data_IF_548213754605
#
_entry.id   IF_548213754605
#
_cell.length_a   1.000
_cell.length_b   1.000
_cell.length_c   1.000
_cell.angle_alpha   90.00
_cell.angle_beta   90.00
_cell.angle_gamma   90.00
#
_symmetry.space_group_name_H-M   'P 1'
#
loop_
_entity.id
_entity.type
_entity.pdbx_description
1 polymer ?
#
# COMPACT_ATOMS: atom_id res chain seq x y z
N UNK A 1 -58.75 31.94 15.72
CA UNK A 1 -57.58 32.44 15.02
C UNK A 1 -56.12 32.27 16.08
N UNK A 2 -56.61 31.86 17.38
CA UNK A 2 -55.43 31.50 18.49
C UNK A 2 -54.69 30.14 18.55
N UNK A 3 -55.61 29.32 18.38
CA UNK A 3 -55.05 27.74 17.80
C UNK A 3 -54.54 27.45 16.75
N UNK A 4 -54.32 28.45 15.72
CA UNK A 4 -53.72 27.75 14.47
C UNK A 4 -52.10 28.26 14.10
N UNK A 5 -51.69 29.42 15.19
CA UNK A 5 -50.45 29.99 15.58
C UNK A 5 -49.61 29.16 16.45
N UNK A 6 -50.06 28.60 17.09
CA UNK A 6 -49.40 27.37 18.33
C UNK A 6 -48.79 26.57 17.59
N UNK A 7 -49.88 26.04 16.82
CA UNK A 7 -49.01 24.75 15.42
C UNK A 7 -48.60 25.01 14.46
N UNK A 8 -48.46 25.91 13.81
CA UNK A 8 -47.29 26.39 13.31
C UNK A 8 -45.90 26.59 13.86
N UNK A 9 -45.95 27.26 15.32
CA UNK A 9 -44.76 27.46 16.00
C UNK A 9 -44.04 26.30 15.89
N UNK A 10 -44.89 24.94 16.69
CA UNK A 10 -44.48 24.14 17.12
C UNK A 10 -43.94 22.68 15.59
N UNK A 11 -44.52 23.49 14.89
CA UNK A 11 -44.18 22.26 13.21
C UNK A 11 -42.45 23.09 13.06
N UNK A 12 -42.62 24.14 12.64
CA UNK A 12 -40.81 25.06 12.63
C UNK A 12 -39.61 24.62 13.67
N UNK A 13 -40.40 24.24 15.31
CA UNK A 13 -39.29 23.82 15.85
C UNK A 13 -39.00 22.56 15.54
N UNK A 14 -40.15 21.59 15.56
CA UNK A 14 -39.87 20.42 15.26
C UNK A 14 -38.45 20.45 13.90
N UNK A 15 -39.20 21.04 12.66
CA UNK A 15 -37.85 21.19 11.14
C UNK A 15 -36.70 21.71 12.26
N UNK A 16 -36.79 22.57 12.91
CA UNK A 16 -35.48 23.57 13.15
C UNK A 16 -34.40 22.35 14.26
N UNK A 17 -35.26 21.39 14.84
CA UNK A 17 -34.68 20.44 16.16
C UNK A 17 -34.45 19.18 14.74
N UNK A 18 -35.46 18.31 13.78
CA UNK A 18 -34.78 17.36 12.79
C UNK A 18 -33.54 17.69 12.12
N UNK A 19 -33.70 19.01 11.44
CA UNK A 19 -32.68 19.68 10.62
C UNK A 19 -31.16 19.49 11.70
N UNK A 20 -31.13 19.86 13.00
CA UNK A 20 -30.29 20.21 13.68
C UNK A 20 -29.60 18.89 13.86
N UNK A 21 -30.54 17.98 14.70
CA UNK A 21 -29.92 15.99 14.47
C UNK A 21 -29.78 15.77 13.46
N UNK A 22 -30.31 15.70 12.53
CA UNK A 22 -29.73 15.75 10.99
C UNK A 22 -28.15 15.86 10.88
N UNK A 23 -28.07 17.58 10.42
CA UNK A 23 -27.09 18.30 10.58
C UNK A 23 -25.49 17.58 11.82
N UNK A 24 -26.20 17.52 13.26
CA UNK A 24 -25.47 16.29 13.50
C UNK A 24 -25.36 15.36 13.10
N UNK A 25 -25.97 14.46 12.94
CA UNK A 25 -25.91 12.84 12.54
C UNK A 25 -24.79 12.83 11.45
N UNK A 26 -25.35 13.61 10.31
CA UNK A 26 -24.52 13.95 9.22
C UNK A 26 -23.52 14.71 9.46
N UNK A 27 -22.71 15.20 10.28
CA UNK A 27 -21.58 15.77 10.68
C UNK A 27 -20.66 14.67 11.47
N UNK A 28 -21.47 14.25 12.55
CA UNK A 28 -21.17 12.93 12.99
C UNK A 28 -20.53 11.57 12.03
N UNK A 29 -21.47 11.24 10.93
CA UNK A 29 -20.77 10.21 10.14
C UNK A 29 -19.92 10.42 9.34
N UNK A 30 -20.23 11.85 8.64
CA UNK A 30 -18.84 12.00 8.12
C UNK A 30 -17.52 12.22 8.73
N UNK A 31 -17.56 12.32 9.74
CA UNK A 31 -16.70 12.59 10.57
C UNK A 31 -16.14 11.33 10.76
N UNK A 32 -16.52 10.44 11.32
CA UNK A 32 -16.62 9.44 11.58
C UNK A 32 -16.05 8.25 9.83
N UNK A 33 -16.42 8.39 9.19
CA UNK A 33 -15.89 7.69 7.39
C UNK A 33 -14.33 8.77 7.29
N UNK A 34 -13.93 9.68 8.18
CA UNK A 34 -12.71 10.54 7.80
C UNK A 34 -12.05 9.92 8.64
N UNK A 35 -12.31 9.55 9.56
CA UNK A 35 -11.48 9.11 10.99
C UNK A 35 -10.94 7.15 10.47
N UNK A 36 -11.65 6.46 9.46
CA UNK A 36 -11.67 5.20 9.35
C UNK A 36 -10.96 5.58 8.12
N UNK A 37 -11.19 6.41 6.89
CA UNK A 37 -10.07 6.71 6.18
C UNK A 37 -9.17 6.85 6.50
N UNK A 38 -8.31 7.92 7.24
CA UNK A 38 -7.01 8.39 7.91
C UNK A 38 -6.86 7.32 8.54
N UNK A 39 -7.49 6.15 9.57
CA UNK A 39 -6.62 5.30 9.92
C UNK A 39 -6.11 4.13 8.80
N UNK A 40 -7.04 3.91 8.26
CA UNK A 40 -6.41 2.75 6.98
C UNK A 40 -5.65 3.59 6.09
N UNK A 41 -5.71 4.51 5.72
CA UNK A 41 -4.35 5.02 4.85
C UNK A 41 -2.91 4.98 5.98
N UNK A 42 -3.33 4.82 7.48
CA UNK A 42 -2.09 5.26 7.98
C UNK A 42 -1.27 3.68 8.30
N UNK A 43 -2.12 2.87 8.23
CA UNK A 43 -1.61 0.98 8.61
C UNK A 43 -1.54 0.56 7.47
N UNK A 44 -2.27 1.03 5.85
CA UNK A 44 -1.44 0.52 4.51
C UNK A 44 -0.11 0.96 4.26
N UNK A 45 0.32 2.74 4.51
CA UNK A 45 1.59 3.41 4.78
C UNK A 45 2.48 2.67 5.43
N UNK A 46 2.00 1.86 6.40
CA UNK A 46 2.82 1.27 7.61
C UNK A 46 2.91 -0.01 6.31
N UNK A 47 2.26 -0.84 6.38
CA UNK A 47 2.45 -2.05 6.12
C UNK A 47 2.85 -2.56 4.68
N UNK A 48 2.96 -1.36 3.45
CA UNK A 48 3.35 -1.24 2.28
C UNK A 48 4.81 -2.05 2.46
N UNK A 49 5.73 -1.84 2.84
CA UNK A 49 7.39 -2.33 3.05
C UNK A 49 7.04 -3.49 3.93
N UNK A 50 6.82 -4.12 5.07
CA UNK A 50 6.61 -4.88 5.09
C UNK A 50 6.19 -6.24 3.77
N UNK A 51 4.88 -6.00 3.41
CA UNK A 51 3.96 -6.57 2.62
C UNK A 51 5.27 -7.05 1.67
N UNK A 52 6.04 -5.96 0.71
CA UNK A 52 7.14 -6.03 -0.41
C UNK A 52 8.40 -6.82 0.15
N UNK A 53 8.81 -6.61 1.32
CA UNK A 53 9.73 -7.54 1.99
C UNK A 53 9.25 -8.96 2.16
N UNK A 54 8.29 -9.05 3.12
CA UNK A 54 7.55 -10.58 2.78
C UNK A 54 7.19 -11.25 1.78
N UNK A 55 6.67 -10.44 0.70
CA UNK A 55 6.46 -11.11 -0.91
C UNK A 55 7.85 -11.08 -1.58
N UNK A 56 8.73 -10.56 -1.65
CA UNK A 56 9.94 -10.10 -2.16
C UNK A 56 10.82 -12.11 -1.57
N UNK A 57 10.79 -12.43 -0.01
CA UNK A 57 11.42 -13.18 0.70
C UNK A 57 11.06 -14.49 0.24
N UNK A 58 9.33 -14.85 0.15
CA UNK A 58 8.69 -15.78 -0.39
C UNK A 58 9.24 -15.99 -2.20
N UNK A 59 8.87 -15.29 -2.91
CA UNK A 59 9.45 -15.64 -4.31
C UNK A 59 10.90 -15.96 -4.23
N UNK A 60 11.91 -15.21 -3.60
CA UNK A 60 13.29 -15.91 -3.85
C UNK A 60 13.18 -17.54 -3.21
N UNK A 61 12.26 -17.96 -2.40
CA UNK A 61 12.01 -19.44 -2.07
C UNK A 61 12.05 -19.88 -3.16
N UNK A 62 10.85 -19.08 -3.91
CA UNK A 62 9.88 -20.20 -4.68
C UNK A 62 11.13 -20.37 -5.98
N UNK A 63 11.85 -19.06 -6.88
CA UNK A 63 12.62 -19.27 -7.61
C UNK A 63 13.61 -20.62 -7.78
N UNK A 64 14.03 -20.41 -6.17
CA UNK A 64 15.19 -21.50 -5.64
C UNK A 64 14.45 -22.87 -6.10
N UNK A 65 12.90 -22.89 -5.37
CA UNK A 65 12.60 -24.26 -5.61
C UNK A 65 12.31 -24.82 -6.78
N UNK A 66 11.85 -23.84 -7.61
CA UNK A 66 10.87 -24.33 -8.91
C UNK A 66 12.56 -24.41 -9.96
N UNK A 67 14.03 -23.73 -10.03
CA UNK A 67 15.01 -23.78 -10.19
C UNK A 67 15.63 -25.62 -9.95
N UNK A 68 15.50 -25.71 -8.94
CA UNK A 68 15.74 -26.78 -8.50
C UNK A 68 15.29 -28.26 -8.69
N UNK A 69 13.21 -28.15 -9.30
CA UNK A 69 12.89 -28.66 -9.83
C UNK A 69 12.84 -28.94 -11.20
N UNK A 70 13.66 -28.17 -12.26
CA UNK A 70 13.32 -27.50 -13.73
C UNK A 70 14.84 -28.66 -13.53
N UNK A 71 15.81 -28.22 -12.86
CA UNK A 71 17.16 -28.87 -12.99
C UNK A 71 17.08 -30.30 -13.00
N UNK A 72 16.61 -31.12 -11.37
CA UNK A 72 16.53 -31.99 -11.52
C UNK A 72 15.58 -33.07 -12.34
N UNK A 73 14.48 -33.05 -13.09
CA UNK A 73 13.81 -33.51 -13.63
C UNK A 73 14.15 -33.24 -14.83
N UNK A 74 14.86 -32.54 -15.36
CA UNK A 74 15.54 -32.13 -16.95
C UNK A 74 16.30 -33.49 -17.29
N UNK A 75 17.37 -33.05 -15.79
CA UNK A 75 18.67 -34.34 -16.30
C UNK A 75 18.43 -35.47 -15.89
N UNK A 76 17.33 -35.90 -15.54
CA UNK A 76 16.92 -37.60 -15.18
C UNK A 76 15.47 -38.09 -16.04
N UNK A 77 14.75 -37.49 -16.85
CA UNK A 77 13.78 -37.89 -17.75
C UNK A 77 13.95 -38.20 -19.00
N UNK A 78 14.31 -39.39 -19.71
CA UNK A 78 13.13 -39.90 -20.73
C UNK A 78 11.84 -40.37 -20.37
N UNK A 79 10.91 -39.97 -20.88
CA UNK A 79 9.64 -40.29 -20.90
C UNK A 79 8.70 -38.70 -21.06
N UNK A 80 8.40 -39.08 -22.24
CA UNK A 80 6.31 -38.43 -22.82
C UNK A 80 5.92 -37.73 -21.84
N UNK A 81 5.46 -37.50 -20.96
CA UNK A 81 4.50 -37.01 -19.89
C UNK A 81 4.80 -35.27 -19.95
N UNK A 82 5.65 -35.20 -20.68
CA UNK A 82 7.07 -33.99 -20.48
C UNK A 82 6.35 -32.33 -19.95
N UNK A 83 5.41 -32.48 -20.89
CA UNK A 83 5.98 -30.94 -21.92
C UNK A 83 4.44 -30.16 -21.26
N UNK A 84 3.49 -30.35 -20.82
CA UNK A 84 2.82 -30.09 -19.71
C UNK A 84 2.60 -29.27 -18.51
N UNK A 85 3.29 -30.45 -17.85
CA UNK A 85 4.02 -29.98 -16.25
C UNK A 85 4.79 -29.41 -16.11
N UNK A 86 5.69 -29.46 -17.46
CA UNK A 86 7.04 -28.71 -17.46
C UNK A 86 7.04 -27.32 -17.76
N UNK A 87 5.87 -27.17 -18.39
CA UNK A 87 5.37 -25.74 -19.08
C UNK A 87 4.96 -25.07 -17.78
N UNK A 88 3.58 -25.90 -16.96
CA UNK A 88 3.55 -25.10 -15.61
C UNK A 88 4.82 -24.61 -14.60
N UNK A 89 5.54 -25.80 -14.33
CA UNK A 89 6.62 -25.82 -13.45
C UNK A 89 7.69 -24.45 -14.46
N UNK A 90 8.06 -23.93 -15.57
CA UNK A 90 8.34 -23.16 -15.65
C UNK A 90 7.77 -21.56 -15.89
N UNK A 91 6.18 -21.51 -15.73
CA UNK A 91 5.25 -20.38 -15.42
C UNK A 91 5.53 -20.22 -14.47
N UNK A 92 5.47 -21.22 -13.04
CA UNK A 92 5.58 -21.04 -11.72
C UNK A 92 6.68 -20.33 -11.78
N UNK A 93 8.36 -20.44 -11.84
CA UNK A 93 9.76 -20.02 -12.10
C UNK A 93 9.44 -18.60 -12.32
N UNK A 94 9.14 -18.10 -13.85
CA UNK A 94 8.87 -16.70 -14.33
C UNK A 94 8.21 -15.86 -13.82
N UNK A 95 7.01 -16.80 -13.26
CA UNK A 95 6.09 -15.77 -12.39
C UNK A 95 6.87 -15.35 -10.99
N UNK A 96 7.77 -16.32 -10.31
CA UNK A 96 8.59 -15.84 -9.00
C UNK A 96 9.29 -15.14 -9.05
N UNK A 97 10.17 -15.43 -10.72
CA UNK A 97 10.87 -14.13 -10.54
C UNK A 97 10.34 -13.02 -11.30
N UNK A 98 9.34 -12.57 -11.82
CA UNK A 98 8.85 -11.53 -12.24
C UNK A 98 8.28 -10.56 -10.91
N UNK A 99 7.93 -11.35 -9.72
CA UNK A 99 7.51 -11.01 -8.49
C UNK A 99 8.62 -10.80 -7.52
N UNK A 100 9.87 -11.03 -7.21
CA UNK A 100 10.76 -11.00 -6.67
C UNK A 100 11.35 -9.74 -7.04
N UNK A 101 11.34 -9.54 -8.72
CA UNK A 101 11.92 -8.34 -8.89
C UNK A 101 10.85 -7.21 -8.64
N UNK A 102 9.59 -7.50 -9.09
CA UNK A 102 8.24 -5.97 -8.53
C UNK A 102 8.79 -5.89 -6.93
N UNK A 103 9.18 -7.03 -6.30
CA UNK A 103 9.29 -6.91 -5.06
C UNK A 103 10.23 -5.55 -4.35
N UNK A 104 11.03 -6.23 -4.51
CA UNK A 104 12.79 -6.16 -4.58
C UNK A 104 12.99 -4.45 -4.99
N UNK A 105 12.14 -4.73 -6.26
CA UNK A 105 12.68 -2.80 -7.03
C UNK A 105 11.62 -1.98 -6.36
N UNK A 106 10.22 -2.15 -5.93
CA UNK A 106 9.32 -1.60 -5.00
C UNK A 106 9.98 -1.37 -3.85
N UNK A 107 10.09 -2.30 -2.98
CA UNK A 107 10.95 -2.00 -1.54
C UNK A 107 12.45 -1.08 -1.69
N UNK A 108 13.07 -1.35 -2.77
CA UNK A 108 14.75 -0.41 -3.27
C UNK A 108 13.94 1.33 -3.40
N UNK A 109 12.88 1.13 -4.07
CA UNK A 109 12.00 2.71 -4.34
C UNK A 109 11.78 3.04 -3.02
N UNK A 110 11.04 2.42 -2.00
CA UNK A 110 10.08 2.84 -0.88
C UNK A 110 11.63 3.50 -0.08
N UNK A 111 12.60 2.51 -0.04
CA UNK A 111 13.73 3.27 0.95
C UNK A 111 14.48 4.34 0.30
N UNK A 112 14.58 4.19 -0.88
CA UNK A 112 15.51 5.39 -1.58
C UNK A 112 15.04 6.97 -1.01
N UNK A 113 13.32 6.70 -1.81
CA UNK A 113 12.80 7.83 -1.53
C UNK A 113 12.53 8.59 -0.32
N UNK A 114 12.23 7.32 1.34
CA UNK A 114 12.24 7.42 2.33
C UNK A 114 13.28 8.44 3.02
N UNK A 115 14.74 7.92 2.50
CA UNK A 115 15.59 8.29 2.97
C UNK A 115 16.21 9.70 2.00
N UNK A 116 15.39 10.32 0.68
CA UNK A 116 15.77 10.92 0.19
C UNK A 116 14.94 12.57 1.12
N UNK A 117 13.74 11.62 1.31
CA UNK A 117 12.94 12.79 1.69
C UNK A 117 13.70 13.28 3.17
N UNK A 118 13.75 12.12 3.98
CA UNK A 118 14.46 12.48 5.60
C UNK A 118 15.74 13.48 5.40
N UNK A 119 16.49 13.48 4.40
CA UNK A 119 17.59 14.29 3.98
C UNK A 119 17.16 15.63 3.58
N UNK A 120 16.47 15.77 2.75
CA UNK A 120 15.87 16.88 2.14
C UNK A 120 15.00 17.92 2.82
N UNK A 121 13.84 16.95 3.63
CA UNK A 121 13.32 17.63 4.08
C UNK A 121 12.94 17.89 5.90
N UNK A 122 14.20 17.51 6.22
CA UNK A 122 14.19 18.04 7.70
C UNK A 122 15.66 18.39 8.03
N UNK A 123 16.44 19.78 8.79
CA UNK A 123 17.76 20.26 9.21
C UNK A 123 18.30 19.35 9.47
N UNK A 124 18.32 18.07 10.58
CA UNK A 124 19.02 16.99 10.58
C UNK A 124 18.09 15.71 10.68
N UNK A 125 19.28 15.12 9.84
CA UNK A 125 19.27 13.37 9.47
C UNK A 125 18.54 12.68 10.92
N UNK A 126 19.14 13.15 11.91
CA UNK A 126 18.63 12.08 13.07
C UNK A 126 17.19 12.68 13.44
N UNK A 127 17.00 13.70 13.21
CA UNK A 127 15.75 14.30 13.89
C UNK A 127 14.20 13.91 12.80
N UNK A 128 14.92 14.24 11.18
CA UNK A 128 14.32 13.21 9.97
C UNK A 128 13.54 12.23 10.38
N UNK A 129 14.44 10.83 10.41
CA UNK A 129 14.72 10.03 10.76
C UNK A 129 13.26 9.46 11.94
N UNK A 130 13.63 10.18 13.30
CA UNK A 130 12.27 9.53 14.20
C UNK A 130 11.29 10.20 14.15
N UNK A 131 11.18 11.94 13.05
CA UNK A 131 10.16 12.06 12.84
C UNK A 131 9.05 11.26 11.54
N UNK A 132 10.06 11.03 10.74
CA UNK A 132 9.75 10.11 9.59
C UNK A 132 8.89 8.60 10.00
N UNK A 133 9.26 8.24 11.46
CA UNK A 133 8.39 7.12 11.63
C UNK A 133 7.63 7.37 12.56
N UNK A 134 7.72 8.39 13.20
CA UNK A 134 6.76 8.86 14.16
C UNK A 134 5.56 9.35 13.63
N UNK A 135 5.61 9.89 12.44
CA UNK A 135 4.41 10.36 11.61
C UNK A 135 3.26 9.78 11.32
N UNK A 136 2.94 8.43 11.23
CA UNK A 136 1.61 7.50 11.47
C UNK A 136 1.15 8.06 12.74
N UNK A 137 2.06 7.68 13.79
CA UNK A 137 1.24 7.30 15.22
C UNK A 137 1.05 8.40 15.94
N UNK A 138 1.99 10.28 15.92
CA UNK A 138 2.09 11.42 15.85
C UNK A 138 0.62 11.67 15.01
N UNK A 139 0.10 11.44 14.24
CA UNK A 139 -1.39 11.48 13.48
C UNK A 139 -2.09 10.95 14.16
N UNK A 140 -2.06 9.73 14.98
CA UNK A 140 -2.93 8.82 15.21
C UNK A 140 -3.14 9.63 16.38
N UNK A 141 -2.49 9.76 17.56
CA UNK A 141 -2.29 10.65 18.56
C UNK A 141 -3.16 11.99 18.49
N UNK A 142 -3.18 12.80 17.42
CA UNK A 142 -3.64 13.73 17.17
C UNK A 142 -4.85 13.84 16.65
N UNK A 143 -5.62 12.84 16.60
CA UNK A 143 -6.89 12.19 16.40
C UNK A 143 -8.42 12.48 17.40
N UNK A 144 -7.41 13.16 19.07
CA UNK A 144 -8.28 13.36 19.85
C UNK A 144 -9.06 14.80 19.64
N UNK A 145 -10.52 14.73 19.72
CA UNK A 145 -11.62 15.87 19.56
C UNK A 145 -11.13 16.86 18.74
N UNK A 146 -12.21 17.02 17.43
CA UNK A 146 -13.06 18.48 16.92
C UNK A 146 -12.17 18.61 15.66
N UNK A 147 -11.23 17.75 15.53
CA UNK A 147 -9.87 18.42 14.99
C UNK A 147 -9.03 17.45 13.97
N UNK A 148 -9.91 16.57 12.98
CA UNK A 148 -9.58 15.91 12.32
C UNK A 148 -8.64 16.67 10.97
N UNK A 149 -9.79 17.58 10.85
CA UNK A 149 -9.08 18.64 9.49
C UNK A 149 -7.34 19.53 9.63
N UNK A 150 -7.63 19.61 11.03
CA UNK A 150 -6.30 20.19 11.67
C UNK A 150 -5.04 19.57 11.66
N UNK A 151 -5.67 18.08 11.95
CA UNK A 151 -4.67 16.94 12.23
C UNK A 151 -3.89 16.81 10.62
N UNK A 152 -5.20 16.89 9.40
CA UNK A 152 -4.51 16.68 8.10
C UNK A 152 -3.43 17.83 7.51
N UNK A 153 -4.12 19.03 7.98
CA UNK A 153 -3.35 20.47 8.10
C UNK A 153 -1.77 20.64 8.19
N UNK A 154 -1.64 20.11 9.71
CA UNK A 154 -0.82 20.19 10.59
C UNK A 154 0.67 19.15 10.18
N UNK A 155 -0.41 17.80 9.29
CA UNK A 155 0.79 16.92 8.99
C UNK A 155 0.98 17.29 7.55
N UNK A 156 0.42 18.41 6.55
CA UNK A 156 -0.03 18.40 5.07
C UNK A 156 1.38 17.70 4.25
N UNK A 157 2.52 18.13 4.84
CA UNK A 157 4.13 17.89 4.21
C UNK A 157 4.42 16.70 3.96
N UNK A 158 3.97 15.98 5.09
CA UNK A 158 4.27 14.82 5.41
C UNK A 158 3.25 13.72 4.42
N UNK A 159 1.97 14.04 4.74
CA UNK A 159 1.15 13.49 3.84
C UNK A 159 1.50 13.37 2.34
N UNK A 160 1.85 14.57 1.95
CA UNK A 160 2.17 15.00 0.28
C UNK A 160 3.49 13.55 0.01
N UNK A 161 4.49 13.73 0.85
CA UNK A 161 5.34 13.43 0.69
C UNK A 161 5.43 11.80 1.21
N UNK A 162 4.87 11.55 2.05
CA UNK A 162 4.29 9.66 1.94
C UNK A 162 3.90 8.99 0.41
N UNK A 163 2.80 10.01 0.36
CA UNK A 163 1.91 10.02 -1.19
C UNK A 163 2.82 10.45 -2.18
N UNK A 164 3.94 10.78 -2.29
CA UNK A 164 4.28 10.57 -3.38
C UNK A 164 5.60 9.25 -3.69
N UNK A 165 6.17 9.16 -2.14
CA UNK A 165 6.91 7.75 -2.15
C UNK A 165 6.29 6.54 -2.65
N UNK A 166 5.02 6.78 -2.32
CA UNK A 166 3.58 5.59 -2.77
C UNK A 166 4.04 5.31 -3.88
N UNK A 167 3.49 6.61 -4.68
CA UNK A 167 3.47 6.66 -5.97
C UNK A 167 4.58 6.01 -6.80
N UNK A 168 5.92 6.44 -6.43
CA UNK A 168 6.95 6.04 -6.80
C UNK A 168 7.33 4.74 -6.75
N UNK A 169 6.83 4.44 -5.75
CA UNK A 169 6.79 3.15 -5.31
C UNK A 169 6.40 1.73 -6.08
N UNK A 170 5.17 2.77 -6.34
CA UNK A 170 4.52 1.73 -7.21
C UNK A 170 4.56 1.57 -8.81
N UNK A 171 4.88 3.23 -9.23
CA UNK A 171 6.07 3.17 -10.36
C UNK A 171 7.18 2.15 -10.53
N UNK A 172 7.80 2.19 -9.61
CA UNK A 172 9.20 1.31 -9.90
C UNK A 172 8.85 -0.55 -9.82
N UNK A 173 7.70 -0.67 -8.86
CA UNK A 173 6.97 -1.88 -8.66
C UNK A 173 6.83 -2.33 -10.11
N UNK A 174 6.07 -2.01 -10.84
CA UNK A 174 5.27 -1.57 -12.27
C UNK A 174 6.90 -2.32 -13.23
N UNK A 175 7.78 -0.98 -12.87
CA UNK A 175 8.75 -1.59 -13.82
C UNK A 175 9.60 -2.87 -13.46
N UNK A 176 9.71 -3.03 -12.17
CA UNK A 176 10.30 -4.39 -11.55
C UNK A 176 9.69 -5.80 -12.05
N UNK A 177 8.28 -5.48 -12.27
CA UNK A 177 7.48 -6.64 -12.96
C UNK A 177 7.82 -7.17 -14.12
N UNK A 178 8.09 -5.79 -15.22
CA UNK A 178 8.66 -6.13 -16.37
C UNK A 178 9.72 -6.59 -16.29
N UNK A 179 11.23 -5.76 -15.79
CA UNK A 179 12.54 -6.57 -15.96
C UNK A 179 12.31 -7.69 -15.51
N UNK A 180 11.78 -8.15 -14.21
CA UNK A 180 11.87 -9.68 -13.74
C UNK A 180 11.55 -10.74 -14.51
N UNK A 181 10.23 -10.33 -15.62
CA UNK A 181 9.94 -11.45 -16.30
C UNK A 181 11.04 -11.64 -17.68
N UNK A 182 11.72 -10.64 -18.28
CA UNK A 182 12.58 -10.51 -18.91
C UNK A 182 14.03 -11.37 -18.89
N UNK A 183 14.40 -11.39 -17.06
CA UNK A 183 15.66 -11.88 -16.69
C UNK A 183 15.13 -13.06 -16.75
N UNK A 184 13.75 -13.46 -15.71
CA UNK A 184 13.31 -14.92 -15.80
C UNK A 184 13.36 -15.87 -17.27
N UNK A 185 12.95 -15.13 -17.95
CA UNK A 185 13.04 -15.80 -19.57
C UNK A 185 14.43 -15.72 -20.30
N UNK A 186 15.14 -14.70 -19.75
CA UNK A 186 16.62 -15.08 -20.77
C UNK A 186 17.34 -16.28 -19.78
N UNK A 187 17.02 -16.58 -18.34
CA UNK A 187 17.46 -17.55 -17.90
C UNK A 187 17.09 -19.10 -18.29
N UNK A 188 15.78 -18.61 -18.71
CA UNK A 188 15.10 -19.87 -18.95
C UNK A 188 15.73 -20.39 -20.50
N UNK A 189 15.95 -19.48 -21.44
CA UNK A 189 16.31 -19.60 -22.82
C UNK A 189 18.14 -20.12 -22.57
N UNK A 190 18.73 -19.70 -21.43
CA UNK A 190 20.17 -20.19 -21.25
C UNK A 190 20.15 -21.85 -21.07
N UNK A 191 19.06 -22.35 -20.35
CA UNK A 191 18.67 -23.81 -20.45
C UNK A 191 18.14 -24.53 -21.23
N UNK A 192 17.96 -23.86 -22.90
CA UNK A 192 16.86 -24.73 -23.59
C UNK A 192 15.75 -24.57 -23.25
N UNK A 193 15.32 -24.29 -22.35
CA UNK A 193 13.98 -24.19 -22.18
C UNK A 193 13.05 -23.76 -22.73
N UNK A 194 12.91 -22.63 -23.54
CA UNK A 194 12.53 -21.42 -24.37
C UNK A 194 13.20 -21.07 -25.57
#
# INVERSE_FOLDING_TARGET
>A
MLKTLIFANNSLIIQIIEDSEATLLFNSAEYLFLFICIIIALLIMMLIPAILCFSMIDNFFNINKFKKEIDTRICTSDIIHYSEYTKCTCDKYLKSCSNFVKNFTGLAAWNIFSLAYIITGFDNFKTGLIEYFRFPFNVFNSLNSDAILNSIKSFSSNWLSMFTIIVLTLIFTLLGKYIGNTMGKERMKLRGLI
#
